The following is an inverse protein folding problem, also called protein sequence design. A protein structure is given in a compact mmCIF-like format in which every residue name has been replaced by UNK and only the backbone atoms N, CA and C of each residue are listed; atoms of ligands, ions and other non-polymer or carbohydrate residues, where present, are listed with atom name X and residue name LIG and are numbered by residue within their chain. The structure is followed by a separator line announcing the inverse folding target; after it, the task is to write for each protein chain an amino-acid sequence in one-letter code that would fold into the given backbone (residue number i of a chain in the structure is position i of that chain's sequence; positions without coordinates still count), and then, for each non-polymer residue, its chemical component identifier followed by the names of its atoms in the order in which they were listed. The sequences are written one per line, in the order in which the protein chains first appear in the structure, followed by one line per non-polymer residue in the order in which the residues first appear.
data_IF_126414071942
#
_entry.id   IF_126414071942
#
_cell.length_a   1.000
_cell.length_b   1.000
_cell.length_c   1.000
_cell.angle_alpha   90.00
_cell.angle_beta   90.00
_cell.angle_gamma   90.00
#
_symmetry.space_group_name_H-M   'P 1'
#
loop_
_entity.id
_entity.type
_entity.pdbx_description
1 polymer ?
#
# COMPACT_ATOMS: atom_id res chain seq x y z
N UNK A 1 -6.38 16.28 10.20
CA UNK A 1 -4.46 16.12 9.90
C UNK A 1 -4.85 14.86 9.28
N UNK A 2 -3.91 14.76 7.65
CA UNK A 2 -3.46 14.31 6.65
C UNK A 2 -2.43 13.42 7.81
N UNK A 3 -2.36 11.84 7.11
CA UNK A 3 -1.15 10.70 7.60
C UNK A 3 -0.81 10.09 6.41
N UNK A 4 0.48 10.15 6.45
CA UNK A 4 1.49 8.84 5.31
C UNK A 4 1.04 7.40 5.62
N UNK A 5 0.48 6.49 4.80
CA UNK A 5 1.12 5.47 5.08
C UNK A 5 1.63 4.49 3.82
N UNK A 6 2.33 3.66 4.94
CA UNK A 6 3.85 3.28 3.78
C UNK A 6 3.54 1.77 4.00
N UNK A 7 2.94 0.59 2.87
CA UNK A 7 3.06 -0.73 2.92
C UNK A 7 4.09 -1.48 2.51
N UNK A 8 5.10 -1.57 3.08
CA UNK A 8 5.71 -2.59 2.31
C UNK A 8 5.79 -3.64 1.99
N UNK A 9 6.10 -4.24 0.76
CA UNK A 9 5.38 -5.57 0.51
C UNK A 9 6.92 -6.10 -0.24
N UNK A 10 7.52 -7.90 -0.30
CA UNK A 10 8.00 -8.08 -0.99
C UNK A 10 7.60 -9.08 -1.52
N UNK A 11 7.65 -9.49 -3.12
CA UNK A 11 7.43 -10.05 -3.94
C UNK A 11 7.68 -11.46 -4.03
N UNK A 12 7.42 -12.44 -4.04
CA UNK A 12 7.69 -13.99 -4.59
C UNK A 12 8.91 -13.86 -5.34
N UNK A 13 9.90 -14.87 -5.72
CA UNK A 13 11.18 -14.96 -6.61
C UNK A 13 10.11 -15.27 -8.24
N UNK A 14 9.11 -15.69 -7.72
CA UNK A 14 8.45 -16.09 -9.23
C UNK A 14 7.32 -15.16 -9.67
N UNK A 15 7.33 -13.98 -8.92
CA UNK A 15 6.11 -12.99 -9.02
C UNK A 15 6.59 -11.53 -9.41
N UNK A 16 7.96 -11.53 -9.95
CA UNK A 16 8.51 -10.31 -9.87
C UNK A 16 8.11 -9.21 -10.87
N UNK A 17 7.36 -9.96 -11.79
CA UNK A 17 6.35 -9.19 -12.96
C UNK A 17 5.23 -8.97 -12.45
N UNK A 18 4.18 -10.65 -12.44
CA UNK A 18 2.77 -10.53 -11.87
C UNK A 18 2.26 -9.92 -10.79
N UNK A 19 2.93 -9.64 -9.70
CA UNK A 19 3.34 -9.20 -8.18
C UNK A 19 2.97 -8.17 -8.39
N UNK A 20 3.80 -7.13 -9.08
CA UNK A 20 3.79 -5.46 -9.40
C UNK A 20 2.22 -5.24 -10.00
N UNK A 21 2.15 -6.03 -10.95
CA UNK A 21 0.94 -5.79 -11.81
C UNK A 21 -0.40 -5.82 -11.07
N UNK A 22 -0.42 -6.58 -10.27
CA UNK A 22 -1.54 -7.10 -9.39
C UNK A 22 -1.31 -6.19 -8.69
N UNK A 23 -0.79 -5.43 -7.67
CA UNK A 23 -0.48 -4.46 -7.05
C UNK A 23 -1.20 -3.18 -7.07
N UNK A 24 -0.65 -3.01 -8.67
CA UNK A 24 -0.92 -1.45 -9.27
C UNK A 24 -2.91 -1.81 -9.17
N UNK A 25 -3.10 -3.00 -10.14
CA UNK A 25 -4.33 -2.68 -9.80
C UNK A 25 -5.40 -2.57 -8.64
N UNK A 26 -4.80 -3.49 -8.18
CA UNK A 26 -5.58 -3.36 -6.24
C UNK A 26 -5.60 -2.16 -6.34
N UNK A 27 -4.26 -1.08 -6.61
CA UNK A 27 -3.94 0.64 -5.40
C UNK A 27 -4.64 1.84 -6.62
N UNK A 28 -5.41 1.09 -8.11
CA UNK A 28 -6.32 1.72 -8.26
C UNK A 28 -7.86 1.73 -7.40
N UNK A 29 -8.25 0.89 -6.96
CA UNK A 29 -9.51 0.82 -5.33
C UNK A 29 -9.32 1.49 -4.55
N UNK A 30 -7.51 1.35 -4.27
CA UNK A 30 -7.57 2.33 -2.75
C UNK A 30 -7.41 3.98 -2.94
N UNK A 31 -6.47 4.58 -4.07
CA UNK A 31 -7.01 5.48 -4.66
C UNK A 31 -8.33 6.14 -4.55
N UNK A 32 -9.37 5.47 -5.30
CA UNK A 32 -10.74 5.74 -5.43
C UNK A 32 -11.53 5.51 -3.78
N UNK A 33 -10.68 5.21 -2.93
CA UNK A 33 -11.36 5.20 -2.07
C UNK A 33 -11.47 6.07 -0.77
N UNK A 34 -12.47 6.27 0.11
CA UNK A 34 -12.96 7.67 0.79
C UNK A 34 -11.76 8.04 1.32
N UNK A 35 -11.44 9.54 1.20
CA UNK A 35 -10.34 9.96 1.94
C UNK A 35 -9.10 9.52 1.50
N UNK A 36 -8.88 8.98 0.47
CA UNK A 36 -7.38 8.80 -0.35
C UNK A 36 -6.89 10.18 -0.58
N UNK A 37 -6.19 10.47 -0.53
CA UNK A 37 -5.32 11.90 -1.18
C UNK A 37 -4.47 12.18 -2.26
N UNK A 38 -3.71 10.72 -2.38
CA UNK A 38 -2.65 10.23 -3.03
C UNK A 38 -2.17 8.70 -2.92
N UNK A 39 -1.43 7.87 -3.85
CA UNK A 39 -1.34 7.01 -3.81
C UNK A 39 0.17 6.36 -5.07
N UNK A 40 0.88 6.11 -4.78
CA UNK A 40 2.08 5.67 -5.95
C UNK A 40 2.84 4.51 -5.18
N UNK A 41 3.00 4.07 -6.64
CA UNK A 41 3.98 2.77 -5.91
C UNK A 41 5.17 2.98 -6.59
N UNK A 42 6.26 3.19 -5.21
CA UNK A 42 7.24 2.92 -5.03
C UNK A 42 8.52 1.74 -5.67
N UNK A 43 9.00 1.74 -6.44
CA UNK A 43 10.04 0.44 -6.75
C UNK A 43 11.58 0.76 -5.89
N UNK A 44 11.76 -0.61 -4.98
CA UNK A 44 13.05 -0.17 -4.70
C UNK A 44 14.62 -0.68 -5.28
N UNK A 45 15.08 0.55 -6.12
CA UNK A 45 16.15 0.50 -6.89
C UNK A 45 17.33 -0.61 -6.57
N UNK A 46 17.40 -1.11 -5.61
CA UNK A 46 18.28 -1.48 -4.95
C UNK A 46 18.00 -3.70 -5.16
N UNK A 47 16.37 -3.88 -5.07
CA UNK A 47 16.02 -4.83 -4.86
C UNK A 47 14.54 -4.72 -5.45
N UNK A 48 14.38 -5.40 -6.89
CA UNK A 48 13.85 -5.70 -8.01
C UNK A 48 12.13 -6.30 -7.31
N UNK A 49 12.29 -7.53 -6.08
CA UNK A 49 11.44 -7.45 -5.22
C UNK A 49 10.52 -6.47 -4.02
N UNK A 50 11.53 -5.49 -3.52
CA UNK A 50 10.75 -4.58 -2.82
C UNK A 50 9.78 -3.41 -3.45
N UNK A 51 8.86 -3.33 -3.34
CA UNK A 51 7.73 -2.53 -3.35
C UNK A 51 7.32 -1.82 -2.27
N UNK A 52 6.72 0.02 -2.12
CA UNK A 52 6.72 0.12 -0.93
C UNK A 52 4.90 1.10 -1.97
N UNK A 53 4.08 0.95 -1.32
CA UNK A 53 2.54 1.57 -1.92
C UNK A 53 2.77 2.67 -0.61
N UNK A 54 2.95 3.91 -1.37
CA UNK A 54 3.04 5.16 -0.72
C UNK A 54 1.62 5.82 -0.52
N UNK A 55 0.96 5.98 0.68
CA UNK A 55 -0.55 6.61 0.20
C UNK A 55 -0.55 7.87 1.39
N UNK A 56 -0.93 8.52 0.93
CA UNK A 56 -2.15 9.53 1.79
C UNK A 56 -3.18 10.10 1.99
N UNK A 57 -3.25 9.74 2.91
CA UNK A 57 -5.26 10.02 3.61
C UNK A 57 -5.42 11.20 4.38
N UNK A 58 -6.43 11.08 4.44
CA UNK A 58 -7.21 13.03 4.87
C UNK A 58 -6.90 13.11 6.10
N UNK A 59 -7.18 11.43 7.12
CA UNK A 59 -7.26 11.24 8.26
C UNK A 59 -6.48 10.03 8.52
N UNK A 60 -6.36 9.43 9.97
CA UNK A 60 -6.07 8.37 10.46
C UNK A 60 -7.45 7.49 10.52
N UNK A 61 -8.48 8.26 10.70
CA UNK A 61 -9.91 7.58 10.93
C UNK A 61 -9.99 6.98 8.92
N UNK A 62 -9.95 7.93 8.46
CA UNK A 62 -10.02 7.15 6.99
C UNK A 62 -9.23 6.18 6.35
N UNK A 63 -7.98 6.19 6.75
CA UNK A 63 -7.27 4.98 6.90
C UNK A 63 -7.00 3.80 7.05
N UNK A 64 -8.21 3.48 8.41
CA UNK A 64 -8.33 2.76 9.33
C UNK A 64 -9.91 2.33 8.99
N UNK A 65 -10.93 3.19 8.05
CA UNK A 65 -11.83 2.33 7.00
C UNK A 65 -11.41 1.55 6.12
N UNK A 66 -10.37 2.13 5.31
CA UNK A 66 -9.68 1.84 4.48
C UNK A 66 -9.46 0.24 4.99
N UNK A 67 -8.17 -0.04 5.83
CA UNK A 67 -7.63 -1.61 6.53
C UNK A 67 -8.99 -2.13 6.69
N UNK A 68 -10.31 -1.39 7.37
CA UNK A 68 -10.90 -2.35 7.37
C UNK A 68 -11.40 -2.92 6.50
N UNK A 69 -12.21 -2.37 6.01
CA UNK A 69 -12.14 -2.74 3.91
C UNK A 69 -11.79 -3.64 3.92
N UNK A 70 -10.47 -3.89 3.39
CA UNK A 70 -9.47 -4.92 2.67
C UNK A 70 -9.38 -6.00 3.86
N UNK A 71 -9.96 -6.05 4.55
CA UNK A 71 -10.12 -7.32 5.79
C UNK A 71 -11.14 -8.20 5.83
N UNK A 72 -11.83 -7.11 4.93
CA UNK A 72 -13.45 -7.61 4.36
C UNK A 72 -13.77 -7.84 3.51
N UNK A 73 -14.96 -6.92 2.89
CA UNK A 73 -15.46 -7.18 1.44
C UNK A 73 -14.09 -6.56 0.38
N UNK A 74 -13.29 -5.71 0.61
CA UNK A 74 -12.49 -5.44 0.07
C UNK A 74 -11.39 -6.42 -0.11
N UNK A 75 -11.07 -7.84 0.73
CA UNK A 75 -9.69 -8.50 0.69
C UNK A 75 -9.27 -9.04 -0.93
N UNK A 76 -8.30 -9.12 -1.04
CA UNK A 76 -7.16 -8.94 -2.19
C UNK A 76 -6.75 -10.26 -1.54
N UNK A 77 -5.83 -10.97 -2.97
CA UNK A 77 -5.38 -12.19 -2.99
C UNK A 77 -3.82 -11.56 -3.03
N UNK A 78 -2.98 -9.90 -2.64
CA UNK A 78 -1.49 -9.55 -2.77
C UNK A 78 -0.77 -10.65 -2.15
N UNK A 79 -1.54 -11.20 -0.79
CA UNK A 79 -0.38 -12.00 0.00
C UNK A 79 0.32 -13.55 -0.90
N UNK A 80 -0.94 -13.60 -1.84
CA UNK A 80 -0.74 -15.02 -2.40
C UNK A 80 0.64 -14.79 -3.56
N UNK A 81 1.01 -13.69 -3.56
CA UNK A 81 2.32 -13.07 -4.58
C UNK A 81 3.64 -12.73 -3.89
N UNK A 82 3.51 -12.30 -2.59
CA UNK A 82 4.76 -12.26 -1.61
C UNK A 82 5.21 -13.15 -1.21
N UNK A 83 6.85 -12.94 -0.71
CA UNK A 83 7.42 -13.73 0.25
C UNK A 83 7.44 -13.50 1.55
N UNK A 84 6.84 -12.87 2.28
CA UNK A 84 6.75 -12.63 3.48
C UNK A 84 5.29 -11.46 3.66
N UNK A 85 4.83 -11.28 4.95
CA UNK A 85 3.98 -10.40 5.96
C UNK A 85 4.16 -8.95 5.02
N UNK A 86 3.44 -8.47 4.49
CA UNK A 86 3.58 -6.70 4.40
C UNK A 86 3.85 -6.13 5.51
N UNK A 87 4.42 -4.61 5.62
CA UNK A 87 4.83 -4.11 6.96
C UNK A 87 4.23 -2.65 6.26
N UNK A 88 3.14 -2.64 7.35
CA UNK A 88 2.46 -0.91 7.47
C UNK A 88 2.56 -0.16 8.68
N UNK A 89 3.24 1.26 8.05
CA UNK A 89 4.04 1.82 8.64
C UNK A 89 3.04 3.20 8.64
N UNK A 90 2.42 4.10 9.66
CA UNK A 90 1.91 5.09 9.29
C UNK A 90 2.53 6.19 10.07
N UNK A 91 2.37 7.50 9.46
CA UNK A 91 3.03 8.73 9.90
C UNK A 91 2.57 9.79 9.86
N UNK A 92 2.42 10.81 10.84
CA UNK A 92 2.34 12.45 10.49
C UNK A 92 3.45 13.00 10.44
N UNK A 93 2.93 14.50 9.92
CA UNK A 93 4.05 15.40 9.59
C UNK A 93 4.38 15.88 10.85
N UNK A 94 5.69 15.38 11.52
CA UNK A 94 6.23 16.03 12.77
C UNK A 94 6.62 17.36 12.53
N UNK A 95 7.34 17.72 11.43
CA UNK A 95 8.10 19.03 11.12
C UNK A 95 8.11 18.96 9.40
N UNK A 96 7.29 20.08 9.03
CA UNK A 96 7.54 20.68 7.45
C UNK A 96 8.23 21.69 7.49
N UNK A 97 9.24 20.93 6.34
CA UNK A 97 10.21 21.81 5.99
C UNK A 97 9.95 22.62 4.29
#
# INVERSE_FOLDING_TARGET
MPITAMLDVHFGADHLVDGPDMFTEILKETRDFAGCLRVDLLADIADPAHYVAYELWESNEHDLAYRAWRQGDGATKLRDVLDRDPVLTKFETAVQS
#
